data_IF_315529992372
#
_entry.id   IF_315529992372
#
_cell.length_a   1.000
_cell.length_b   1.000
_cell.length_c   1.000
_cell.angle_alpha   90.00
_cell.angle_beta   90.00
_cell.angle_gamma   90.00
#
_symmetry.space_group_name_H-M   'P 1'
#
loop_
_entity.id
_entity.type
_entity.pdbx_description
1 polymer ?
#
# COMPACT_ATOMS: atom_id res chain seq x y z
N UNK A 1 -47.44 41.73 -36.07
CA UNK A 1 -46.85 40.18 -35.81
C UNK A 1 -45.41 39.89 -36.76
N UNK A 2 -45.25 40.39 -37.72
CA UNK A 2 -44.32 40.47 -38.05
C UNK A 2 -42.75 40.89 -37.99
N UNK A 3 -42.96 42.13 -37.00
CA UNK A 3 -41.58 42.60 -35.96
C UNK A 3 -41.44 41.79 -34.52
N UNK A 4 -42.29 40.78 -34.14
CA UNK A 4 -42.50 39.82 -33.29
C UNK A 4 -41.40 38.99 -33.77
N UNK A 5 -41.79 37.75 -34.63
CA UNK A 5 -41.42 37.13 -35.23
C UNK A 5 -40.17 37.25 -35.64
N UNK A 6 -39.34 38.13 -36.02
CA UNK A 6 -38.01 38.66 -36.38
C UNK A 6 -37.31 38.81 -35.45
N UNK A 7 -37.65 39.35 -34.02
CA UNK A 7 -36.64 39.62 -32.85
C UNK A 7 -36.82 37.83 -32.49
N UNK A 8 -37.84 37.69 -32.23
CA UNK A 8 -37.51 35.22 -31.74
C UNK A 8 -36.54 35.24 -32.46
N UNK A 9 -36.60 34.93 -33.79
CA UNK A 9 -35.47 34.31 -34.93
C UNK A 9 -34.02 35.43 -34.70
N UNK A 10 -34.00 36.62 -34.23
CA UNK A 10 -32.55 37.20 -34.18
C UNK A 10 -32.24 36.10 -32.26
N UNK A 11 -33.44 36.47 -31.60
CA UNK A 11 -32.73 35.75 -30.10
C UNK A 11 -32.10 34.70 -30.50
N UNK A 12 -32.82 33.58 -30.89
CA UNK A 12 -32.78 32.38 -31.02
C UNK A 12 -31.25 32.25 -32.03
N UNK A 13 -30.99 32.95 -33.02
CA UNK A 13 -29.79 32.98 -33.65
C UNK A 13 -28.47 33.46 -32.84
N UNK A 14 -28.80 34.39 -32.15
CA UNK A 14 -27.98 34.46 -30.94
C UNK A 14 -27.80 34.12 -30.17
N UNK A 15 -28.32 33.27 -29.41
CA UNK A 15 -28.73 32.00 -28.43
C UNK A 15 -28.01 30.56 -28.83
N UNK A 16 -27.69 30.59 -30.41
CA UNK A 16 -27.41 29.16 -30.73
C UNK A 16 -25.94 29.92 -31.31
N UNK A 17 -25.21 30.91 -31.84
CA UNK A 17 -24.25 31.58 -31.75
C UNK A 17 -22.89 31.16 -30.42
N UNK A 18 -23.81 31.70 -29.35
CA UNK A 18 -23.23 31.93 -28.27
C UNK A 18 -23.02 30.43 -27.63
N UNK A 19 -23.81 29.79 -27.81
CA UNK A 19 -23.81 28.12 -27.43
C UNK A 19 -22.57 27.12 -27.85
N UNK A 20 -22.42 28.01 -29.38
CA UNK A 20 -21.15 27.00 -30.37
C UNK A 20 -20.11 27.42 -30.00
N UNK A 21 -19.94 29.24 -29.87
CA UNK A 21 -18.55 29.69 -29.04
C UNK A 21 -18.44 28.92 -27.79
N UNK A 22 -19.03 28.51 -26.99
CA UNK A 22 -18.87 27.74 -25.67
C UNK A 22 -18.22 26.76 -25.57
N UNK A 23 -19.02 25.75 -26.67
CA UNK A 23 -18.53 24.17 -26.92
C UNK A 23 -17.28 24.18 -27.52
N UNK A 24 -16.64 25.39 -28.56
CA UNK A 24 -15.19 25.77 -28.89
C UNK A 24 -14.59 25.75 -28.00
N UNK A 25 -14.83 26.85 -27.05
CA UNK A 25 -13.27 26.76 -26.03
C UNK A 25 -13.40 26.12 -25.07
N UNK A 26 -14.81 25.10 -24.15
CA UNK A 26 -14.70 23.64 -23.72
C UNK A 26 -13.54 23.14 -24.44
N UNK A 27 -13.73 22.60 -25.94
CA UNK A 27 -13.17 21.53 -26.61
C UNK A 27 -11.40 22.56 -26.41
N UNK A 28 -11.67 23.20 -27.01
CA UNK A 28 -9.97 24.43 -27.11
C UNK A 28 -9.16 23.78 -25.77
N UNK A 29 -10.10 24.10 -24.44
CA UNK A 29 -9.63 24.01 -23.02
C UNK A 29 -9.55 22.41 -22.68
N UNK A 30 -10.02 21.63 -23.07
CA UNK A 30 -9.62 20.09 -23.28
C UNK A 30 -8.64 19.70 -23.72
N UNK A 31 -8.39 20.09 -25.12
CA UNK A 31 -7.32 20.19 -25.71
C UNK A 31 -6.27 20.78 -25.38
N UNK A 32 -6.49 21.89 -24.70
CA UNK A 32 -4.80 22.47 -24.01
C UNK A 32 -4.51 21.89 -22.71
N UNK A 33 -5.65 21.17 -22.03
CA UNK A 33 -4.97 20.91 -20.76
C UNK A 33 -4.96 19.26 -21.55
N UNK A 34 -5.31 18.69 -22.59
CA UNK A 34 -4.42 17.43 -22.94
C UNK A 34 -3.05 17.59 -23.11
N UNK A 35 -2.48 18.50 -23.91
CA UNK A 35 -1.67 18.67 -24.90
C UNK A 35 -0.26 19.01 -23.41
N UNK A 36 -0.56 20.03 -22.07
CA UNK A 36 -0.31 20.26 -20.48
C UNK A 36 0.11 18.08 -20.05
N UNK A 37 -0.61 18.13 -19.99
CA UNK A 37 -0.54 16.15 -19.41
C UNK A 37 0.18 15.53 -20.42
N UNK A 38 0.26 15.80 -21.79
CA UNK A 38 0.99 14.77 -22.70
C UNK A 38 2.34 15.30 -22.22
N UNK A 39 2.96 16.65 -22.05
CA UNK A 39 3.82 17.18 -22.07
C UNK A 39 4.81 16.57 -20.82
N UNK A 40 3.70 17.01 -19.67
CA UNK A 40 3.89 16.22 -18.46
C UNK A 40 4.30 14.59 -18.10
N UNK A 41 3.70 14.34 -18.58
CA UNK A 41 4.00 12.87 -18.90
C UNK A 41 5.28 12.20 -19.48
N UNK A 42 5.43 13.27 -21.08
CA UNK A 42 7.08 13.02 -21.54
C UNK A 42 8.33 12.95 -20.50
N UNK A 43 7.98 14.35 -19.55
CA UNK A 43 8.99 14.80 -18.47
C UNK A 43 8.91 13.52 -18.03
N UNK A 44 8.20 12.89 -16.93
CA UNK A 44 8.12 11.94 -16.23
C UNK A 44 8.63 10.71 -16.83
N UNK A 45 8.36 10.64 -18.02
CA UNK A 45 8.70 9.15 -18.52
C UNK A 45 10.43 9.46 -18.31
N UNK A 46 11.16 10.54 -19.07
CA UNK A 46 12.38 10.81 -19.24
C UNK A 46 13.03 10.59 -18.02
N UNK A 47 12.50 11.09 -16.72
CA UNK A 47 13.34 10.78 -15.51
C UNK A 47 12.74 9.37 -14.92
N UNK A 48 11.90 8.70 -15.31
CA UNK A 48 11.15 7.39 -14.74
C UNK A 48 12.24 6.47 -15.37
N UNK A 49 12.70 6.48 -16.75
CA UNK A 49 13.49 5.83 -17.68
C UNK A 49 14.56 5.38 -16.76
N UNK A 50 15.87 6.55 -16.62
CA UNK A 50 16.85 6.24 -16.02
C UNK A 50 16.52 5.56 -14.74
N UNK A 51 15.56 6.30 -13.85
CA UNK A 51 15.61 5.74 -12.74
C UNK A 51 14.99 4.27 -12.50
N UNK A 52 13.94 3.67 -13.49
CA UNK A 52 13.54 2.66 -13.59
C UNK A 52 14.82 1.41 -13.81
N UNK A 53 15.64 1.65 -14.65
CA UNK A 53 17.10 0.56 -15.16
C UNK A 53 17.70 0.75 -13.79
N UNK A 54 18.06 2.25 -13.13
CA UNK A 54 18.91 2.08 -11.87
C UNK A 54 18.71 1.00 -11.02
N UNK A 55 17.51 1.26 -10.62
CA UNK A 55 16.05 0.77 -9.47
C UNK A 55 16.17 -0.66 -9.82
N UNK A 56 16.11 -1.39 -11.46
CA UNK A 56 16.28 -2.71 -11.39
C UNK A 56 17.62 -3.40 -11.66
N UNK A 57 18.50 -2.73 -11.94
CA UNK A 57 20.03 -3.12 -11.50
C UNK A 57 20.31 -3.40 -10.09
N UNK A 58 19.83 -2.42 -9.12
CA UNK A 58 19.93 -2.86 -7.77
C UNK A 58 19.26 -3.68 -7.10
N UNK A 59 18.11 -3.75 -7.82
CA UNK A 59 17.21 -4.81 -7.24
C UNK A 59 18.00 -6.47 -7.62
N UNK A 60 18.40 -6.26 -8.98
CA UNK A 60 19.33 -7.78 -9.36
C UNK A 60 19.98 -8.10 -8.22
N UNK A 61 21.13 -6.79 -8.12
CA UNK A 61 22.48 -7.12 -7.13
C UNK A 61 21.80 -7.50 -5.66
N UNK A 62 20.42 -6.97 -5.40
CA UNK A 62 20.51 -7.16 -3.99
C UNK A 62 19.94 -8.79 -4.31
N UNK A 63 19.54 -9.35 -5.02
CA UNK A 63 18.80 -10.83 -5.07
C UNK A 63 19.92 -11.52 -5.64
N UNK A 64 20.66 -11.19 -5.97
CA UNK A 64 22.05 -12.38 -6.45
C UNK A 64 22.74 -12.45 -5.17
N UNK A 65 22.95 -11.99 -3.66
CA UNK A 65 23.12 -12.12 -2.61
C UNK A 65 22.79 -12.97 -1.54
N UNK A 66 23.45 -13.91 -1.31
CA UNK A 66 23.05 -15.19 -0.89
C UNK A 66 23.89 -15.99 0.20
N UNK A 67 24.17 -14.97 1.11
CA UNK A 67 25.29 -15.24 2.20
C UNK A 67 24.39 -15.50 3.42
N UNK A 68 24.75 -16.48 3.92
CA UNK A 68 23.71 -16.50 5.21
C UNK A 68 23.73 -16.07 6.35
N UNK A 69 22.46 -15.62 6.97
CA UNK A 69 21.60 -14.48 8.08
C UNK A 69 22.83 -14.83 9.00
N UNK A 70 23.74 -15.71 9.55
CA UNK A 70 24.31 -15.69 10.84
C UNK A 70 25.34 -14.69 10.87
N UNK A 71 25.88 -14.47 8.98
CA UNK A 71 27.08 -13.58 8.79
C UNK A 71 26.43 -12.06 9.65
N UNK A 72 25.41 -11.52 9.73
CA UNK A 72 25.15 -10.27 9.90
C UNK A 72 25.22 -9.81 11.33
N UNK A 73 26.12 -8.76 11.78
CA UNK A 73 26.46 -8.24 13.01
C UNK A 73 25.18 -8.15 13.47
N UNK A 74 25.79 -7.91 14.97
CA UNK A 74 24.12 -7.85 15.89
C UNK A 74 23.52 -6.65 15.69
N UNK A 75 24.39 -5.73 15.59
CA UNK A 75 23.54 -4.35 15.50
C UNK A 75 22.72 -4.20 14.35
N UNK A 76 23.48 -4.58 13.41
CA UNK A 76 22.35 -4.90 11.93
C UNK A 76 20.98 -5.60 12.26
N UNK A 77 21.31 -6.96 12.65
CA UNK A 77 20.63 -7.64 13.23
C UNK A 77 19.26 -7.10 14.03
N UNK A 78 20.00 -6.54 15.29
CA UNK A 78 18.95 -5.67 16.15
C UNK A 78 17.62 -4.83 15.21
N UNK A 79 18.71 -3.76 14.58
CA UNK A 79 17.62 -2.77 14.04
C UNK A 79 17.10 -3.26 12.29
N UNK A 80 17.34 -4.35 12.06
CA UNK A 80 16.16 -5.27 10.90
C UNK A 80 15.21 -5.86 12.12
N UNK A 81 15.74 -6.73 13.08
CA UNK A 81 14.16 -7.28 13.93
C UNK A 81 13.48 -6.20 14.28
N UNK A 82 14.24 -4.93 15.04
CA UNK A 82 12.94 -3.98 15.92
C UNK A 82 12.44 -3.24 14.54
N UNK A 83 12.64 -3.30 13.28
CA UNK A 83 12.30 -2.75 11.77
C UNK A 83 10.58 -3.74 11.55
N UNK A 84 11.15 -4.79 11.39
CA UNK A 84 10.21 -5.64 11.35
C UNK A 84 8.93 -6.21 12.47
N UNK A 85 9.06 -6.18 13.75
CA UNK A 85 8.38 -6.29 14.64
C UNK A 85 7.37 -5.15 14.53
N UNK A 86 8.03 -3.87 14.06
CA UNK A 86 7.29 -2.11 14.62
C UNK A 86 6.51 -2.24 12.71
N UNK A 87 7.08 -2.99 12.16
CA UNK A 87 5.75 -2.91 10.48
C UNK A 87 4.65 -4.08 11.41
N UNK A 88 4.95 -5.14 11.71
CA UNK A 88 3.91 -6.20 12.62
C UNK A 88 2.91 -5.44 13.38
N UNK A 89 2.77 -4.26 14.54
CA UNK A 89 2.76 -3.54 15.27
C UNK A 89 2.01 -2.66 14.45
N UNK A 90 2.43 -1.76 13.37
CA UNK A 90 2.12 -0.72 12.26
C UNK A 90 0.52 -1.19 11.59
N UNK A 91 1.12 -2.98 11.14
CA UNK A 91 -0.20 -3.79 10.69
C UNK A 91 -1.17 -4.11 11.28
N UNK A 92 -1.25 -4.49 12.31
CA UNK A 92 -2.46 -4.22 13.48
C UNK A 92 -2.81 -3.42 13.79
N UNK A 93 -2.37 -2.05 13.50
CA UNK A 93 -3.38 -0.61 13.43
C UNK A 93 -3.88 -0.76 12.47
N UNK A 94 -3.38 -1.48 10.47
CA UNK A 94 -3.78 -0.94 9.77
C UNK A 94 -5.33 -2.09 9.80
N UNK A 95 -5.38 -3.67 10.31
CA UNK A 95 -6.07 -4.60 10.56
C UNK A 95 -7.65 -3.60 11.75
N UNK A 96 -7.12 -3.25 12.62
CA UNK A 96 -7.92 -2.34 13.78
C UNK A 96 -8.73 -1.65 12.83
N UNK A 97 -8.00 -0.79 11.88
CA UNK A 97 -8.81 0.51 11.34
C UNK A 97 -9.47 -0.08 10.53
N UNK A 98 -9.68 -1.14 9.72
CA UNK A 98 -10.20 -2.07 8.79
C UNK A 98 -11.91 -2.40 9.15
N UNK A 99 -11.52 -3.27 10.70
CA UNK A 99 -12.55 -3.52 10.82
C UNK A 99 -13.40 -2.50 11.79
N UNK A 100 -12.56 -1.27 12.27
CA UNK A 100 -13.15 -0.48 13.09
C UNK A 100 -14.44 0.37 11.66
N UNK A 101 -13.15 0.71 10.51
CA UNK A 101 -14.41 1.19 9.72
C UNK A 101 -15.32 0.24 8.74
N UNK A 102 -15.11 -0.52 8.45
CA UNK A 102 -16.01 -1.77 7.89
C UNK A 102 -17.65 -1.68 8.94
N UNK A 103 -17.24 -2.13 10.26
CA UNK A 103 -18.25 -2.34 11.24
C UNK A 103 -18.63 -1.07 12.52
N UNK A 104 -17.58 -0.22 13.25
CA UNK A 104 -18.30 0.35 13.88
C UNK A 104 -18.43 2.16 13.21
N UNK A 105 -17.00 2.00 12.85
CA UNK A 105 -17.34 3.92 12.15
C UNK A 105 -17.94 4.22 11.23
N UNK A 106 -18.74 3.42 10.38
CA UNK A 106 -19.42 3.52 8.99
C UNK A 106 -20.63 4.51 9.22
N UNK A 107 -21.37 4.67 10.40
CA UNK A 107 -22.67 5.55 10.40
C UNK A 107 -21.71 7.37 10.57
N UNK A 108 -20.93 7.19 11.24
CA UNK A 108 -19.88 8.26 11.52
C UNK A 108 -19.26 9.02 10.35
N UNK A 109 -18.92 8.11 9.40
CA UNK A 109 -17.88 8.36 8.50
C UNK A 109 -19.08 9.08 6.98
N UNK A 110 -20.14 8.25 7.01
CA UNK A 110 -21.21 8.66 6.24
C UNK A 110 -21.77 9.89 6.93
N UNK A 111 -21.88 10.52 7.73
CA UNK A 111 -22.11 11.82 8.61
C UNK A 111 -21.17 12.66 7.94
N UNK A 112 -20.45 12.50 8.30
CA UNK A 112 -18.91 13.72 7.93
C UNK A 112 -18.60 14.01 6.48
N UNK A 113 -18.20 12.51 5.50
CA UNK A 113 -17.66 12.72 4.59
C UNK A 113 -18.38 11.70 3.68
N UNK A 114 -18.28 12.52 2.02
CA UNK A 114 -18.91 11.61 1.10
C UNK A 114 -17.77 10.79 0.63
N UNK A 115 -18.34 9.83 0.35
CA UNK A 115 -17.50 8.66 -0.56
C UNK A 115 -16.18 8.85 -1.31
N UNK A 116 -16.72 9.78 -1.75
CA UNK A 116 -15.38 10.99 -3.33
C UNK A 116 -14.51 11.25 -2.24
N UNK A 117 -14.78 12.17 -1.02
CA UNK A 117 -13.90 12.34 -0.41
C UNK A 117 -13.05 11.65 0.17
N UNK A 118 -13.62 10.63 0.71
CA UNK A 118 -12.95 9.36 1.44
C UNK A 118 -11.77 8.86 0.61
N UNK A 119 -12.20 8.48 -1.13
CA UNK A 119 -11.41 8.26 -1.84
C UNK A 119 -10.24 8.98 -1.99
N UNK A 120 -10.36 10.04 -2.06
CA UNK A 120 -9.46 11.52 -2.31
C UNK A 120 -8.40 11.32 -0.75
N UNK A 121 -8.86 11.19 0.11
CA UNK A 121 -8.07 10.99 1.47
C UNK A 121 -7.33 9.96 1.00
N UNK A 122 -7.81 8.81 0.78
CA UNK A 122 -7.14 7.63 0.78
C UNK A 122 -5.76 7.38 -0.31
N UNK A 123 -6.02 8.32 -1.65
CA UNK A 123 -5.50 9.05 -2.54
C UNK A 123 -4.32 10.11 -1.96
N UNK A 124 -4.25 10.70 -1.08
CA UNK A 124 -3.44 11.27 -0.53
C UNK A 124 -2.81 11.10 0.62
N UNK A 125 -3.09 10.30 0.90
CA UNK A 125 -2.36 10.07 2.53
C UNK A 125 -1.32 9.21 2.61
N UNK A 126 -1.22 8.07 1.45
CA UNK A 126 0.32 7.72 1.73
C UNK A 126 1.41 8.78 1.21
N UNK A 127 1.37 9.78 0.22
CA UNK A 127 1.78 10.83 -0.37
C UNK A 127 1.80 11.57 1.27
N UNK A 128 1.49 11.68 1.72
CA UNK A 128 1.30 13.22 2.94
C UNK A 128 2.13 12.31 3.87
N UNK A 129 2.34 11.13 4.24
CA UNK A 129 3.35 10.12 5.25
C UNK A 129 4.99 10.19 4.65
N UNK A 130 4.86 9.76 3.34
CA UNK A 130 6.23 9.79 2.52
C UNK A 130 6.82 11.43 3.21
N UNK A 131 6.05 12.26 2.43
CA UNK A 131 6.57 13.50 3.04
C UNK A 131 6.94 13.96 4.17
N UNK A 132 5.99 13.41 5.28
CA UNK A 132 5.71 13.76 6.59
C UNK A 132 7.54 13.09 6.95
N UNK A 133 7.48 11.70 6.72
CA UNK A 133 9.08 11.04 7.38
C UNK A 133 10.03 11.90 6.71
N UNK A 134 10.20 12.30 5.52
CA UNK A 134 11.30 12.72 4.55
C UNK A 134 11.67 14.17 5.15
N UNK A 135 10.90 15.40 5.71
CA UNK A 135 11.28 16.06 5.52
C UNK A 135 11.38 16.91 7.13
N UNK A 136 10.67 15.34 7.50
CA UNK A 136 11.47 16.19 9.50
C UNK A 136 11.78 14.70 9.89
N UNK A 137 13.13 14.99 9.49
CA UNK A 137 14.60 14.29 9.66
C UNK A 137 14.48 13.94 10.96
N UNK A 138 14.49 14.93 11.89
CA UNK A 138 14.65 15.11 13.43
C UNK A 138 13.47 14.34 14.38
N UNK A 139 12.35 14.01 13.48
CA UNK A 139 11.51 12.92 14.33
C UNK A 139 12.23 11.37 14.90
N UNK A 140 11.85 11.40 16.24
CA UNK A 140 13.19 10.53 17.09
C UNK A 140 12.00 9.15 16.52
N UNK A 141 12.32 8.26 16.75
CA UNK A 141 12.21 6.79 16.46
C UNK A 141 10.70 6.42 16.66
N UNK A 142 10.34 6.76 18.00
CA UNK A 142 9.15 7.10 18.57
C UNK A 142 7.71 7.65 17.83
N UNK A 143 8.15 8.65 17.99
CA UNK A 143 7.35 10.02 16.84
C UNK A 143 7.14 9.50 15.54
N UNK A 144 8.21 8.98 15.12
CA UNK A 144 7.97 8.35 13.57
C UNK A 144 7.03 6.99 13.35
N UNK A 145 7.52 5.99 14.34
CA UNK A 145 6.19 4.96 14.64
C UNK A 145 5.01 5.58 14.95
N UNK A 146 4.67 6.50 15.89
CA UNK A 146 3.31 6.85 16.43
C UNK A 146 2.60 7.35 14.70
N UNK A 147 3.46 7.98 14.34
CA UNK A 147 2.81 8.90 12.69
C UNK A 147 2.79 7.75 11.92
N UNK A 148 3.18 6.96 11.81
CA UNK A 148 2.75 5.33 10.71
C UNK A 148 1.96 4.83 11.40
N UNK A 149 2.06 4.78 12.54
CA UNK A 149 0.83 3.57 13.11
C UNK A 149 -0.48 4.71 13.19
N UNK A 150 -0.45 5.53 13.11
CA UNK A 150 -1.50 6.46 13.52
C UNK A 150 -2.23 6.89 11.87
N UNK A 151 -1.73 6.48 11.02
CA UNK A 151 -1.85 7.26 9.84
C UNK A 151 -2.35 5.80 9.09
N UNK A 152 -1.13 4.75 9.47
CA UNK A 152 -1.92 3.53 8.56
C UNK A 152 -3.41 2.90 9.66
N UNK A 153 -3.88 3.17 10.81
CA UNK A 153 -5.10 2.70 11.13
C UNK A 153 -5.97 4.26 10.72
N UNK A 154 -5.53 5.25 9.99
CA UNK A 154 -6.80 5.65 9.77
C UNK A 154 -6.80 5.27 7.67
N UNK A 155 -6.09 5.22 7.66
CA UNK A 155 -5.90 4.47 6.06
C UNK A 155 -6.44 3.08 6.07
N UNK A 156 -6.67 2.28 7.78
CA UNK A 156 -7.19 1.34 7.50
C UNK A 156 -8.68 1.11 7.75
N UNK A 157 -9.28 2.67 8.48
CA UNK A 157 -10.37 3.14 9.13
C UNK A 157 -11.02 3.24 7.76
N UNK A 158 -10.47 4.39 6.71
CA UNK A 158 -11.14 4.57 5.60
C UNK A 158 -11.36 3.28 4.63
N UNK A 159 -10.31 2.37 4.37
CA UNK A 159 -10.26 1.79 3.16
C UNK A 159 -11.24 0.44 3.99
N UNK A 160 -11.62 -0.30 5.15
CA UNK A 160 -12.67 -0.21 5.67
C UNK A 160 -13.59 0.08 5.15
N UNK A 161 -13.87 1.20 5.77
CA UNK A 161 -15.44 1.77 5.18
C UNK A 161 -16.19 1.46 3.65
N UNK A 162 -14.81 1.87 2.91
CA UNK A 162 -15.24 1.88 1.34
C UNK A 162 -14.96 0.45 0.72
N UNK A 163 -14.70 -0.27 1.34
CA UNK A 163 -14.64 -1.77 0.57
C UNK A 163 -15.32 -3.01 1.28
N UNK A 164 -15.45 -2.68 2.73
CA UNK A 164 -16.47 -3.56 3.87
C UNK A 164 -15.88 -4.50 4.00
N UNK A 165 -16.72 -5.49 3.61
CA UNK A 165 -17.15 -7.25 3.41
C UNK A 165 -16.19 -7.54 2.57
N UNK A 166 -15.69 -6.97 1.62
CA UNK A 166 -14.42 -7.45 0.66
C UNK A 166 -13.48 -7.43 1.10
N UNK A 167 -12.95 -6.14 1.89
CA UNK A 167 -11.36 -6.40 2.79
C UNK A 167 -11.61 -7.42 3.88
N UNK A 168 -12.79 -7.87 4.60
CA UNK A 168 -12.43 -8.33 4.81
C UNK A 168 -12.31 -9.71 4.90
N UNK A 169 -12.68 -10.26 3.63
CA UNK A 169 -13.00 -11.62 3.18
C UNK A 169 -11.61 -12.06 2.52
N UNK A 170 -10.55 -11.10 3.09
CA UNK A 170 -8.89 -11.59 2.90
C UNK A 170 -8.60 -11.49 4.22
N UNK A 171 -8.71 -11.77 5.68
CA UNK A 171 -8.23 -11.48 6.81
C UNK A 171 -7.80 -10.97 7.17
N UNK A 172 -7.88 -9.44 7.23
CA UNK A 172 -6.84 -8.60 6.92
C UNK A 172 -5.90 -8.39 8.86
N UNK A 173 -6.70 -9.22 9.57
CA UNK A 173 -5.95 -9.50 11.19
C UNK A 173 -4.99 -10.49 10.90
N UNK A 174 -4.57 -10.86 10.03
CA UNK A 174 -3.79 -11.82 9.81
C UNK A 174 -2.32 -11.48 9.06
N UNK A 175 -2.35 -10.23 8.46
CA UNK A 175 -1.35 -9.40 8.27
C UNK A 175 -0.07 -8.62 8.74
N UNK A 176 -0.50 -9.06 9.87
CA UNK A 176 1.15 -8.55 10.51
C UNK A 176 1.69 -10.21 10.54
N UNK A 177 1.20 -10.85 10.36
CA UNK A 177 1.35 -12.39 11.28
C UNK A 177 2.69 -12.66 10.10
N UNK A 178 3.24 -12.34 8.71
CA UNK A 178 4.41 -12.59 7.56
C UNK A 178 5.62 -11.95 8.36
N UNK A 179 5.69 -10.18 8.84
CA UNK A 179 7.22 -9.64 9.38
C UNK A 179 6.97 -10.43 10.52
N UNK A 180 6.24 -10.25 11.60
CA UNK A 180 6.38 -11.12 12.72
C UNK A 180 6.71 -12.15 12.90
N UNK A 181 6.47 -13.06 12.12
CA UNK A 181 7.56 -14.79 12.11
C UNK A 181 9.01 -14.59 11.56
N UNK A 182 9.06 -13.19 10.22
CA UNK A 182 10.17 -13.46 9.83
C UNK A 182 11.19 -12.89 11.08
N UNK A 183 10.63 -12.02 12.03
CA UNK A 183 11.46 -11.25 13.16
C UNK A 183 11.82 -12.49 13.97
N UNK A 184 10.95 -13.27 14.64
CA UNK A 184 10.77 -14.23 15.19
C UNK A 184 12.13 -15.33 14.65
N UNK A 185 11.93 -15.84 13.48
CA UNK A 185 12.63 -17.17 12.96
C UNK A 185 14.46 -16.01 12.59
N UNK A 186 14.81 -15.23 12.24
CA UNK A 186 15.69 -13.99 12.40
C UNK A 186 16.38 -13.98 13.65
N UNK A 187 15.56 -13.77 14.48
CA UNK A 187 15.90 -13.34 15.86
C UNK A 187 16.02 -14.75 16.57
N UNK A 188 16.73 -15.71 16.01
CA UNK A 188 16.76 -17.30 17.14
C UNK A 188 17.41 -17.04 18.31
N UNK A 189 16.98 -15.99 19.42
CA UNK A 189 17.75 -15.85 20.68
C UNK A 189 16.31 -16.36 21.11
N UNK A 190 15.04 -16.35 20.49
CA UNK A 190 14.03 -16.58 21.28
C UNK A 190 13.17 -18.38 21.43
N UNK A 191 13.68 -18.08 19.86
CA UNK A 191 13.74 -19.59 19.24
C UNK A 191 14.65 -20.13 18.70
N UNK A 192 15.65 -20.91 19.16
CA UNK A 192 16.79 -21.40 18.52
C UNK A 192 16.52 -22.61 17.07
N UNK A 193 16.87 -21.98 16.36
CA UNK A 193 16.76 -22.58 14.80
C UNK A 193 17.76 -22.50 14.16
N UNK A 194 18.63 -23.66 13.67
CA UNK A 194 19.65 -23.74 12.64
C UNK A 194 19.34 -22.53 11.41
N UNK A 195 18.24 -22.35 10.92
CA UNK A 195 17.61 -21.51 9.77
C UNK A 195 18.70 -20.22 9.62
N UNK A 196 18.84 -19.95 10.55
CA UNK A 196 19.99 -18.85 9.86
C UNK A 196 21.34 -19.04 9.59
N UNK A 197 21.55 -20.21 9.74
CA UNK A 197 23.23 -20.75 9.20
C UNK A 197 23.04 -21.06 7.73
N UNK A 198 21.29 -21.67 7.00
CA UNK A 198 21.51 -21.99 6.07
C UNK A 198 21.73 -20.94 5.06
N UNK A 199 21.97 -20.82 3.79
CA UNK A 199 22.05 -19.96 2.99
C UNK A 199 20.79 -18.92 2.43
N UNK A 200 20.55 -17.99 2.07
CA UNK A 200 19.43 -16.89 2.47
C UNK A 200 18.44 -17.51 1.81
N UNK A 201 18.64 -17.96 0.53
CA UNK A 201 17.26 -18.48 -0.03
C UNK A 201 16.87 -19.42 0.72
N UNK A 202 17.38 -20.71 1.19
CA UNK A 202 16.81 -21.43 1.74
C UNK A 202 16.00 -21.07 2.87
N UNK A 203 16.68 -19.95 3.85
CA UNK A 203 15.87 -19.28 5.06
C UNK A 203 14.88 -19.08 4.50
N UNK A 204 14.70 -18.21 3.59
CA UNK A 204 13.63 -17.63 3.32
C UNK A 204 12.63 -18.74 2.84
N UNK A 205 13.01 -19.53 1.90
CA UNK A 205 11.87 -20.52 1.25
C UNK A 205 11.35 -21.28 2.59
N UNK A 206 11.98 -21.87 3.55
CA UNK A 206 12.00 -22.30 4.63
C UNK A 206 10.93 -21.04 5.67
N UNK A 207 10.86 -19.87 5.79
CA UNK A 207 10.69 -18.83 6.20
C UNK A 207 9.14 -18.91 5.57
N UNK A 208 8.69 -18.67 3.92
CA UNK A 208 7.42 -18.47 3.53
C UNK A 208 6.75 -19.85 3.69
N UNK A 209 7.48 -20.95 3.76
CA UNK A 209 6.33 -22.13 3.85
C UNK A 209 6.09 -21.88 4.95
N UNK A 210 6.82 -21.84 6.03
CA UNK A 210 5.58 -21.83 7.70
C UNK A 210 5.08 -20.65 8.04
N UNK A 211 5.50 -19.32 7.36
CA UNK A 211 4.59 -18.04 7.14
C UNK A 211 3.41 -18.12 6.79
N UNK A 212 3.53 -18.69 5.63
CA UNK A 212 2.44 -18.75 4.60
C UNK A 212 0.77 -19.94 5.15
N UNK A 213 1.66 -21.16 5.52
CA UNK A 213 0.55 -21.97 6.41
C UNK A 213 0.18 -21.84 7.82
N UNK A 214 0.94 -20.90 8.19
CA UNK A 214 0.46 -20.28 9.58
C UNK A 214 -0.70 -19.11 9.50
N UNK A 215 -0.04 -18.44 9.04
CA UNK A 215 -0.99 -17.34 8.80
C UNK A 215 -2.46 -17.65 7.21
N UNK A 216 -2.67 -18.63 6.86
CA UNK A 216 -3.65 -19.21 6.22
C UNK A 216 -4.10 -19.74 7.19
N UNK A 217 -3.67 -20.92 8.07
CA UNK A 217 -4.26 -21.47 9.00
C UNK A 217 -5.14 -20.97 10.02
N UNK A 218 -4.50 -19.58 10.50
CA UNK A 218 -4.84 -18.69 11.40
C UNK A 218 -6.16 -18.08 10.64
N UNK A 219 -6.11 -17.33 9.62
CA UNK A 219 -7.16 -16.49 8.50
C UNK A 219 -8.28 -18.14 8.13
N UNK A 220 -8.27 -18.72 7.98
CA UNK A 220 -9.00 -20.17 8.36
C UNK A 220 -10.17 -20.29 9.49
N UNK A 221 -9.57 -20.26 10.86
CA UNK A 221 -10.86 -19.93 12.10
C UNK A 221 -11.14 -18.62 12.50
N UNK A 222 -10.65 -17.51 11.90
CA UNK A 222 -11.26 -16.59 11.42
C UNK A 222 -12.67 -16.75 10.86
N UNK A 223 -12.06 -16.71 9.57
CA UNK A 223 -13.14 -17.81 8.61
C UNK A 223 -14.09 -18.25 8.57
N UNK A 224 -14.23 -19.01 9.36
CA UNK A 224 -14.34 -20.57 9.10
C UNK A 224 -14.30 -21.31 8.07
N UNK A 225 -13.38 -21.29 7.08
CA UNK A 225 -13.37 -21.69 5.71
C UNK A 225 -11.41 -21.56 5.34
N UNK A 226 -11.02 -22.29 4.59
CA UNK A 226 -9.65 -22.17 3.94
C UNK A 226 -9.85 -21.75 2.77
N UNK A 227 -8.98 -20.61 2.57
CA UNK A 227 -9.30 -19.96 1.24
C UNK A 227 -7.79 -19.56 0.46
N UNK A 228 -8.28 -19.88 -0.99
CA UNK A 228 -7.31 -20.23 -1.77
C UNK A 228 -6.42 -18.54 -1.88
N UNK A 229 -7.39 -17.22 -2.02
CA UNK A 229 -6.93 -16.10 -2.17
C UNK A 229 -6.42 -15.88 -0.96
N UNK A 230 -6.63 -15.95 0.14
CA UNK A 230 -5.69 -15.75 1.23
C UNK A 230 -4.31 -16.40 1.11
N UNK A 231 -3.92 -17.69 1.05
CA UNK A 231 -3.02 -18.44 0.64
C UNK A 231 -2.47 -17.39 -0.47
N UNK A 232 -2.89 -17.11 -1.26
CA UNK A 232 -2.09 -16.77 -2.56
C UNK A 232 -1.53 -14.96 -2.23
N UNK A 233 -2.16 -14.53 -1.44
CA UNK A 233 -2.11 -13.16 -1.02
C UNK A 233 -1.12 -13.36 -0.05
N UNK A 234 -1.23 -14.51 0.98
CA UNK A 234 0.17 -14.38 1.99
C UNK A 234 1.67 -15.08 1.11
N UNK A 235 1.25 -16.10 0.00
CA UNK A 235 2.81 -16.04 -0.54
C UNK A 235 3.30 -14.65 -1.89
N UNK A 236 1.94 -14.20 -1.72
CA UNK A 236 2.80 -12.12 -2.42
C UNK A 236 3.30 -11.76 -0.93
N UNK A 237 2.64 -11.56 -0.41
CA UNK A 237 3.35 -10.87 0.35
C UNK A 237 4.94 -10.78 1.55
N UNK A 238 4.68 -12.56 1.29
CA UNK A 238 5.95 -12.99 1.99
C UNK A 238 6.88 -12.88 0.64
N UNK A 239 6.46 -13.33 -0.63
CA UNK A 239 7.36 -12.54 -1.69
C UNK A 239 8.22 -11.44 -1.42
N UNK A 240 7.50 -10.07 -1.40
CA UNK A 240 7.23 -9.01 -0.86
C UNK A 240 8.28 -8.55 0.18
N UNK A 241 7.97 -9.56 1.49
CA UNK A 241 9.31 -9.48 2.33
C UNK A 241 10.85 -9.97 2.02
N UNK A 242 10.87 -10.57 1.13
CA UNK A 242 12.06 -11.19 0.88
C UNK A 242 12.80 -10.44 -0.18
N UNK A 243 12.03 -9.79 -1.44
CA UNK A 243 12.28 -8.53 -1.63
C UNK A 243 13.29 -7.61 -1.31
N UNK A 244 11.74 -6.72 -0.28
CA UNK A 244 12.25 -6.06 0.44
C UNK A 244 13.55 -6.37 1.45
N UNK A 245 13.13 -7.51 2.10
CA UNK A 245 14.60 -7.44 3.15
C UNK A 245 15.99 -7.10 2.23
N UNK A 246 16.08 -8.07 0.88
CA UNK A 246 17.16 -7.69 0.13
C UNK A 246 17.88 -7.13 -0.12
N UNK A 247 16.69 -5.79 -0.44
CA UNK A 247 16.86 -4.65 -1.03
C UNK A 247 17.49 -3.81 0.15
N UNK A 248 16.52 -3.74 1.63
CA UNK A 248 17.01 -3.32 3.22
C UNK A 248 18.60 -3.60 2.86
N UNK A 249 19.16 -4.99 2.74
CA UNK A 249 20.35 -5.36 3.34
C UNK A 249 21.40 -4.77 2.58
N UNK A 250 20.87 -4.31 1.00
CA UNK A 250 21.74 -3.56 0.02
C UNK A 250 21.87 -2.11 0.24
N UNK A 251 20.73 -1.57 0.84
CA UNK A 251 21.28 -0.09 1.93
C UNK A 251 22.07 -0.56 2.71
N UNK A 252 22.31 -1.22 3.59
CA UNK A 252 23.05 -1.63 4.84
C UNK A 252 24.43 -1.25 4.23
N UNK A 253 24.73 -2.09 3.03
CA UNK A 253 25.89 -2.18 3.00
C UNK A 253 26.36 -0.95 2.37
N UNK A 254 25.36 -0.32 1.82
CA UNK A 254 25.94 1.20 0.83
C UNK A 254 25.63 2.55 2.21
N UNK A 255 25.73 1.88 3.27
CA UNK A 255 25.20 3.33 4.56
C UNK A 255 23.98 3.77 4.20
N UNK A 256 23.17 3.31 3.75
CA UNK A 256 22.39 4.36 3.20
C UNK A 256 20.98 3.99 4.01
N UNK A 257 20.94 2.96 4.93
CA UNK A 257 19.76 2.41 5.44
C UNK A 257 18.90 3.36 6.56
N UNK A 258 17.86 3.68 6.14
CA UNK A 258 16.87 4.36 6.65
C UNK A 258 15.61 3.61 7.74
N UNK A 259 15.70 3.37 8.40
CA UNK A 259 14.51 2.36 9.25
C UNK A 259 13.10 3.48 8.64
N UNK A 260 12.56 4.01 9.50
CA UNK A 260 11.51 5.11 9.23
C UNK A 260 11.29 4.71 7.59
N UNK A 261 12.08 5.10 6.31
CA UNK A 261 12.15 5.14 5.28
C UNK A 261 11.49 3.84 4.60
N UNK A 262 12.31 3.00 5.35
CA UNK A 262 12.26 1.43 4.80
C UNK A 262 10.80 0.79 5.16
N UNK A 263 10.30 0.93 6.68
CA UNK A 263 8.99 0.86 7.49
C UNK A 263 7.82 1.35 6.14
N UNK A 264 8.03 2.75 6.30
CA UNK A 264 7.16 3.20 5.47
C UNK A 264 6.71 2.76 3.92
N UNK A 265 8.11 2.30 3.44
CA UNK A 265 7.78 1.55 1.92
C UNK A 265 7.23 0.54 1.74
N UNK A 266 7.76 -0.56 3.07
CA UNK A 266 7.04 -1.76 3.50
C UNK A 266 5.47 -1.79 3.46
N UNK A 267 5.04 -0.88 3.80
CA UNK A 267 3.23 -0.76 4.48
C UNK A 267 3.09 -0.19 3.44
N UNK A 268 3.41 0.86 2.79
CA UNK A 268 2.84 1.35 1.55
C UNK A 268 2.80 0.23 0.36
N UNK A 269 3.61 -0.44 -0.05
CA UNK A 269 3.74 -1.57 -0.93
C UNK A 269 2.48 -2.81 -0.61
N UNK A 270 2.54 -3.11 0.97
CA UNK A 270 1.58 -4.19 1.70
C UNK A 270 -0.06 -3.51 1.46
N UNK A 271 -0.12 -2.32 1.62
CA UNK A 271 -1.20 -1.59 1.88
C UNK A 271 -2.00 -1.76 0.26
N UNK A 272 -1.27 -1.50 -0.66
CA UNK A 272 -1.63 -1.22 -1.80
C UNK A 272 -1.91 -2.50 -2.86
N UNK A 273 -0.54 -4.08 -1.92
CA UNK A 273 -1.23 -5.02 -2.34
C UNK A 273 -2.28 -5.36 -2.03
N UNK A 274 -2.49 -5.41 -0.86
CA UNK A 274 -3.83 -5.77 -0.13
C UNK A 274 -5.34 -4.96 -1.22
N UNK A 275 -4.99 -3.79 -1.73
CA UNK A 275 -6.21 -3.16 -2.06
C UNK A 275 -6.33 -3.75 -3.80
N UNK A 276 -5.20 -4.01 -4.01
CA UNK A 276 -5.54 -4.94 -5.53
C UNK A 276 -6.00 -6.30 -4.76
N UNK A 277 -5.81 -7.09 -4.13
CA UNK A 277 -5.87 -8.13 -4.06
C UNK A 277 -7.80 -8.18 -3.59
N UNK A 278 -8.23 -7.26 -3.12
CA UNK A 278 -9.34 -6.78 -2.36
C UNK A 278 -10.51 -6.05 -3.40
N UNK A 279 -9.92 -5.71 -4.74
CA UNK A 279 -10.74 -5.34 -5.58
C UNK A 279 -10.57 -6.36 -6.86
N UNK A 280 -9.67 -7.10 -6.91
CA UNK A 280 -9.63 -8.59 -7.74
C UNK A 280 -10.38 -9.55 -7.74
N UNK A 281 -9.68 -9.96 -6.17
CA UNK A 281 -10.37 -11.14 -5.59
C UNK A 281 -11.23 -10.97 -4.38
N UNK A 282 -11.56 -9.73 -3.70
CA UNK A 282 -12.58 -10.03 -2.67
C UNK A 282 -13.90 -9.75 -2.68
N UNK A 283 -14.38 -10.70 -2.22
CA UNK A 283 -15.78 -11.27 -2.24
C UNK A 283 -16.90 -10.61 -1.22
N UNK A 284 -18.08 -10.31 -0.92
CA UNK A 284 -18.88 -9.84 -0.30
C UNK A 284 -19.80 -11.10 0.25
N UNK A 285 -19.26 -11.75 1.36
CA UNK A 285 -19.91 -13.21 1.87
C UNK A 285 -21.90 -12.64 2.16
N UNK A 286 -21.59 -11.71 2.42
CA UNK A 286 -23.31 -11.25 2.59
C UNK A 286 -24.03 -11.23 1.34
N UNK A 287 -23.37 -11.01 0.26
CA UNK A 287 -24.44 -11.10 -1.23
C UNK A 287 -24.82 -12.43 -1.64
N UNK A 288 -24.32 -13.51 -0.73
CA UNK A 288 -24.47 -14.86 -1.47
C UNK A 288 -25.16 -15.56 -0.28
N UNK A 289 -25.82 -14.37 0.16
CA UNK A 289 -27.34 -15.04 1.39
C UNK A 289 -28.45 -14.34 0.95
N UNK A 290 -28.91 -13.58 -0.16
CA UNK A 290 -29.86 -13.62 -0.82
C UNK A 290 -30.07 -14.52 -2.17
#
# INVERSE_FOLDING_TARGET
MTEISERYVEQFTTTIETLRRRVIAYYDGIFYLGRKVEKAAERLKEVAEPAAYDARDYVNQSLAENSPLEVIDTETKNSLVEMYLGISVILIGLAGGQLSGAYALTPLIQYVFDTSVVSLILAALPVYIYYSIRKNSSLDDTERRSILFSSTLFFGIFSGYLFGPRMLSLAPTTIFLPPFMFALLFDNGILPTPLVSLNRQSFFIAFASISVFITTFLASIVLGSFSIVISLFNIVHVTGLYIHFQVIMQFVKDKNFLVGESQAIYIGVSILSQFIFTMVLGYNPEATKK
#
